data_IF_817931479904
#
_entry.id   IF_817931479904
#
_cell.length_a   1.000
_cell.length_b   1.000
_cell.length_c   1.000
_cell.angle_alpha   90.00
_cell.angle_beta   90.00
_cell.angle_gamma   90.00
#
_symmetry.space_group_name_H-M   'P 1'
#
loop_
_entity.id
_entity.type
_entity.pdbx_description
1 polymer ?
#
# COMPACT_ATOMS: atom_id res chain seq x y z
N UNK A 1 -39.53 31.26 2.34
CA UNK A 1 -39.81 32.55 3.26
C UNK A 1 -40.27 32.03 4.36
N UNK A 2 -41.67 31.04 4.35
CA UNK A 2 -42.14 31.28 5.71
C UNK A 2 -41.12 30.99 6.69
N UNK A 3 -40.50 29.86 6.25
CA UNK A 3 -39.40 29.13 7.39
C UNK A 3 -38.87 30.21 7.61
N UNK A 4 -38.36 31.12 6.98
CA UNK A 4 -37.35 32.04 7.38
C UNK A 4 -38.04 33.32 8.32
N UNK A 5 -39.18 33.70 7.91
CA UNK A 5 -40.17 34.46 9.04
C UNK A 5 -40.20 34.13 10.56
N UNK A 6 -40.77 33.46 10.11
CA UNK A 6 -40.76 32.04 11.58
C UNK A 6 -39.51 32.22 12.31
N UNK A 7 -38.55 31.80 11.90
CA UNK A 7 -36.92 31.84 12.59
C UNK A 7 -36.95 33.19 13.07
N UNK A 8 -37.21 34.09 12.37
CA UNK A 8 -36.64 35.84 12.99
C UNK A 8 -37.75 36.07 14.30
N UNK A 9 -39.29 35.93 13.62
CA UNK A 9 -40.03 36.30 15.01
C UNK A 9 -39.36 35.56 16.27
N UNK A 10 -39.14 34.02 15.71
CA UNK A 10 -38.14 33.31 17.23
C UNK A 10 -37.27 33.95 17.97
N UNK A 11 -36.60 34.78 17.10
CA UNK A 11 -35.29 35.27 17.06
C UNK A 11 -35.38 35.81 17.81
N UNK A 12 -36.87 37.11 17.23
CA UNK A 12 -37.16 38.46 17.78
C UNK A 12 -37.63 38.21 19.19
N UNK A 13 -38.66 37.16 19.43
CA UNK A 13 -38.98 36.52 20.61
C UNK A 13 -37.45 36.79 21.85
N UNK A 14 -36.90 35.78 21.31
CA UNK A 14 -35.50 35.62 22.33
C UNK A 14 -34.97 36.96 22.85
N UNK A 15 -34.54 37.55 21.72
CA UNK A 15 -33.79 39.40 22.21
C UNK A 15 -35.00 40.15 23.24
N UNK A 16 -36.11 39.52 23.18
CA UNK A 16 -37.30 40.64 23.93
C UNK A 16 -36.98 40.16 25.47
N UNK A 17 -37.21 38.53 25.27
CA UNK A 17 -37.00 38.01 26.55
C UNK A 17 -35.64 37.90 27.57
N UNK A 18 -34.77 38.45 26.92
CA UNK A 18 -33.29 38.78 27.51
C UNK A 18 -32.63 37.96 26.80
N UNK A 19 -32.99 36.54 26.31
CA UNK A 19 -31.91 34.93 26.65
C UNK A 19 -31.17 35.28 25.35
N UNK A 20 -31.29 36.26 24.52
CA UNK A 20 -29.97 36.38 23.11
C UNK A 20 -29.84 37.57 23.28
N UNK A 21 -28.37 38.26 22.96
CA UNK A 21 -28.26 39.73 22.53
C UNK A 21 -28.82 39.88 21.79
N UNK A 22 -29.39 41.56 21.80
CA UNK A 22 -29.33 41.81 20.17
C UNK A 22 -27.83 42.30 19.33
N UNK A 23 -28.07 41.73 18.19
CA UNK A 23 -26.62 41.60 17.34
C UNK A 23 -26.83 43.09 16.37
N UNK A 24 -25.78 43.32 15.92
CA UNK A 24 -25.91 44.28 14.50
C UNK A 24 -26.37 43.41 13.41
N UNK A 25 -27.37 44.06 12.72
CA UNK A 25 -28.05 43.46 11.35
C UNK A 25 -26.51 43.45 10.27
N UNK A 26 -27.17 42.34 9.44
CA UNK A 26 -25.96 41.88 8.58
C UNK A 26 -26.48 42.71 7.11
N UNK A 27 -25.61 42.77 6.41
CA UNK A 27 -25.63 43.66 4.84
C UNK A 27 -26.83 42.63 4.44
N UNK A 28 -27.60 43.06 3.33
CA UNK A 28 -28.51 42.92 2.17
C UNK A 28 -27.15 41.65 1.14
N UNK A 29 -27.97 40.37 0.93
CA UNK A 29 -27.37 39.15 0.23
C UNK A 29 -27.00 40.18 -1.27
N UNK A 30 -26.36 40.35 -2.07
CA UNK A 30 -25.95 40.88 -3.39
C UNK A 30 -26.33 39.82 -4.43
N UNK A 31 -26.71 39.93 -5.79
CA UNK A 31 -26.73 38.95 -6.49
C UNK A 31 -25.36 38.17 -6.60
N UNK A 32 -24.38 38.99 -6.65
CA UNK A 32 -22.79 38.54 -6.79
C UNK A 32 -22.22 37.79 -5.96
N UNK A 33 -22.97 37.70 -4.63
CA UNK A 33 -22.63 37.32 -3.72
C UNK A 33 -22.73 35.78 -3.43
N UNK A 34 -24.11 35.40 -4.72
CA UNK A 34 -24.93 34.07 -4.92
C UNK A 34 -23.88 33.37 -5.15
N UNK A 35 -23.61 32.05 -4.48
CA UNK A 35 -22.96 31.19 -5.13
C UNK A 35 -23.29 30.31 -6.40
N UNK A 36 -24.59 29.92 -6.92
CA UNK A 36 -25.48 28.93 -7.48
C UNK A 36 -26.85 29.18 -7.00
N UNK A 37 -27.36 29.22 -8.14
CA UNK A 37 -29.02 29.27 -8.41
C UNK A 37 -29.96 28.03 -7.66
N UNK A 38 -30.67 28.77 -6.53
CA UNK A 38 -31.81 27.88 -6.04
C UNK A 38 -32.92 27.97 -6.21
N UNK A 39 -34.03 26.89 -6.00
CA UNK A 39 -35.30 26.27 -6.65
C UNK A 39 -35.83 27.88 -6.08
N UNK A 40 -36.99 27.96 -6.59
CA UNK A 40 -38.28 29.08 -6.23
C UNK A 40 -38.75 28.31 -5.12
N UNK A 41 -39.00 28.91 -4.32
CA UNK A 41 -39.47 28.81 -2.71
C UNK A 41 -38.14 28.67 -1.89
N UNK A 42 -37.20 28.14 -2.56
CA UNK A 42 -35.87 28.44 -1.50
C UNK A 42 -35.70 30.00 -0.97
N UNK A 43 -34.66 30.21 -0.15
CA UNK A 43 -34.46 32.01 0.37
C UNK A 43 -32.78 31.34 0.61
N UNK A 44 -32.20 32.33 0.17
CA UNK A 44 -30.67 32.49 0.84
C UNK A 44 -30.68 33.19 2.13
N UNK A 45 -30.23 32.84 3.06
CA UNK A 45 -30.01 33.30 4.20
C UNK A 45 -28.47 33.38 4.98
N UNK A 46 -28.18 34.20 6.03
CA UNK A 46 -26.64 33.98 6.46
C UNK A 46 -27.25 33.26 7.57
N UNK A 47 -25.65 32.15 7.97
CA UNK A 47 -26.17 31.72 9.42
C UNK A 47 -26.15 32.27 10.70
N UNK A 48 -25.78 33.25 10.57
CA UNK A 48 -26.00 34.15 11.51
C UNK A 48 -28.08 34.59 11.93
N UNK A 49 -27.99 34.38 10.26
CA UNK A 49 -30.03 35.02 11.06
C UNK A 49 -30.79 33.71 11.21
N UNK A 50 -30.19 32.33 11.41
CA UNK A 50 -30.56 30.52 11.21
C UNK A 50 -30.36 30.55 12.77
N UNK A 51 -28.96 30.38 13.41
CA UNK A 51 -28.86 30.39 14.59
C UNK A 51 -28.32 31.10 16.11
N UNK A 52 -28.40 30.21 16.71
CA UNK A 52 -27.44 30.89 17.66
C UNK A 52 -26.28 30.39 17.90
N UNK A 53 -24.80 31.25 17.41
CA UNK A 53 -23.70 30.80 17.22
C UNK A 53 -23.05 31.38 18.47
N UNK A 54 -22.27 30.31 19.30
CA UNK A 54 -21.27 31.05 20.68
C UNK A 54 -20.18 29.80 20.14
N UNK A 55 -18.71 31.14 20.69
CA UNK A 55 -17.81 30.06 20.75
C UNK A 55 -17.43 29.69 22.33
N UNK A 56 -16.32 28.56 22.68
CA UNK A 56 -15.98 28.30 24.21
C UNK A 56 -15.35 29.11 24.97
N UNK A 57 -14.78 28.14 25.46
CA UNK A 57 -13.84 29.30 26.81
C UNK A 57 -12.33 28.92 26.24
N UNK A 58 -11.31 30.13 26.33
CA UNK A 58 -10.18 30.29 26.01
C UNK A 58 -9.81 29.20 27.11
N UNK A 59 -8.49 28.48 27.26
CA UNK A 59 -7.66 27.57 27.61
C UNK A 59 -6.62 28.44 28.81
N UNK A 60 -6.94 29.27 29.75
CA UNK A 60 -5.88 30.37 30.67
C UNK A 60 -4.39 29.12 31.17
N UNK A 61 -3.96 29.53 31.23
CA UNK A 61 -2.54 28.63 31.65
C UNK A 61 -2.19 30.09 33.58
N UNK A 62 -3.53 30.75 32.86
CA UNK A 62 -3.04 31.54 34.36
C UNK A 62 -4.47 31.53 35.82
N UNK A 63 -4.31 30.49 36.14
CA UNK A 63 -5.98 30.31 36.83
C UNK A 63 -6.98 31.28 37.70
N UNK A 64 -7.73 31.81 36.86
CA UNK A 64 -8.97 32.04 37.80
C UNK A 64 -9.70 30.42 38.26
N UNK A 65 -9.10 29.86 39.03
CA UNK A 65 -9.65 28.83 39.69
C UNK A 65 -11.44 28.62 39.96
N UNK A 66 -11.89 30.56 39.72
CA UNK A 66 -13.27 30.38 39.88
C UNK A 66 -14.56 29.56 39.00
N UNK A 67 -15.32 28.33 39.80
CA UNK A 67 -16.41 27.90 38.71
C UNK A 67 -16.38 26.66 39.06
N UNK A 68 -17.18 26.05 38.48
CA UNK A 68 -17.19 23.88 38.64
C UNK A 68 -16.46 23.73 37.25
N UNK A 69 -15.80 22.90 37.93
CA UNK A 69 -14.81 22.24 36.60
C UNK A 69 -15.93 21.21 35.72
N UNK A 70 -15.77 21.55 34.87
CA UNK A 70 -16.43 20.58 33.83
C UNK A 70 -15.11 20.32 32.33
N UNK A 71 -15.74 19.12 31.94
CA UNK A 71 -15.18 18.59 30.70
C UNK A 71 -15.26 18.91 29.79
N UNK A 72 -14.67 19.48 28.74
CA UNK A 72 -14.62 20.35 27.58
C UNK A 72 -14.26 19.49 26.06
N UNK A 73 -14.76 20.07 24.97
CA UNK A 73 -14.53 19.67 23.52
C UNK A 73 -13.56 20.61 22.68
N UNK A 74 -12.25 20.23 22.53
CA UNK A 74 -11.27 20.66 21.59
C UNK A 74 -11.33 20.78 20.37
N UNK A 75 -10.86 21.05 19.01
CA UNK A 75 -10.92 20.68 17.98
C UNK A 75 -10.06 19.20 17.65
N UNK A 76 -9.17 18.90 18.38
CA UNK A 76 -8.72 16.88 18.58
C UNK A 76 -9.69 16.57 18.97
N UNK A 77 -10.80 16.44 19.59
CA UNK A 77 -11.60 15.81 19.76
C UNK A 77 -12.97 15.77 18.92
N UNK A 78 -13.26 16.69 17.91
CA UNK A 78 -13.77 16.60 17.05
C UNK A 78 -13.13 16.36 15.68
N UNK A 79 -14.05 15.33 14.60
CA UNK A 79 -13.84 15.24 13.67
C UNK A 79 -15.35 15.15 13.26
N UNK A 80 -15.25 14.91 11.63
CA UNK A 80 -16.22 14.68 10.41
C UNK A 80 -17.37 13.68 11.38
N UNK A 81 -18.85 13.99 11.77
CA UNK A 81 -19.58 13.20 12.04
C UNK A 81 -19.34 12.26 13.44
N UNK A 82 -18.37 12.62 14.12
CA UNK A 82 -18.22 12.26 15.34
C UNK A 82 -17.02 13.12 16.35
N UNK A 83 -17.08 12.35 17.73
CA UNK A 83 -16.00 12.90 18.18
C UNK A 83 -15.18 11.67 18.91
N UNK A 84 -14.27 11.66 18.95
CA UNK A 84 -12.73 11.02 20.27
C UNK A 84 -12.88 11.83 21.59
N UNK A 85 -14.00 10.93 22.30
CA UNK A 85 -13.91 11.32 23.41
C UNK A 85 -13.03 10.25 24.38
N UNK A 86 -11.71 9.83 23.95
CA UNK A 86 -11.32 9.13 24.76
C UNK A 86 -10.05 10.19 25.54
N UNK A 87 -9.97 11.19 25.44
CA UNK A 87 -9.10 12.11 26.23
C UNK A 87 -9.34 13.16 25.54
N UNK A 88 -10.63 13.58 26.93
CA UNK A 88 -11.36 14.85 27.26
C UNK A 88 -10.63 15.56 28.05
N UNK A 89 -10.34 16.62 27.88
CA UNK A 89 -9.58 17.25 28.99
C UNK A 89 -11.35 18.40 30.08
N UNK A 90 -10.78 18.96 31.24
CA UNK A 90 -11.35 19.54 32.24
C UNK A 90 -10.86 20.79 32.72
N UNK A 91 -11.79 21.69 32.89
CA UNK A 91 -11.54 23.33 33.31
C UNK A 91 -12.37 23.94 34.41
N UNK A 92 -12.19 25.12 35.00
CA UNK A 92 -13.46 25.59 35.66
C UNK A 92 -14.43 26.37 34.87
N UNK A 93 -15.53 26.57 34.34
CA UNK A 93 -16.25 27.42 34.14
C UNK A 93 -17.42 27.71 35.28
N UNK A 94 -17.73 29.53 35.08
CA UNK A 94 -18.19 29.98 35.74
C UNK A 94 -20.15 29.85 34.91
N UNK A 95 -21.09 30.20 35.88
CA UNK A 95 -22.05 30.01 35.35
C UNK A 95 -22.53 30.73 34.13
N UNK A 96 -22.12 31.51 33.84
CA UNK A 96 -22.17 32.76 32.82
C UNK A 96 -21.47 32.00 31.65
N UNK A 97 -20.48 31.10 32.06
CA UNK A 97 -19.06 30.63 30.77
C UNK A 97 -20.23 29.33 30.75
N UNK A 98 -20.77 28.85 31.59
CA UNK A 98 -21.77 27.15 31.50
C UNK A 98 -22.92 27.60 30.39
N UNK A 99 -23.32 28.41 30.36
CA UNK A 99 -24.76 29.01 29.63
C UNK A 99 -24.34 29.22 28.20
N UNK A 100 -22.97 29.74 28.08
CA UNK A 100 -22.82 30.11 26.82
C UNK A 100 -22.02 29.41 26.00
N UNK A 101 -21.01 27.91 27.17
CA UNK A 101 -20.04 27.46 26.22
C UNK A 101 -20.44 25.83 26.09
N UNK A 102 -21.47 25.52 26.76
CA UNK A 102 -22.26 24.51 27.05
C UNK A 102 -23.14 23.97 25.54
N UNK A 103 -22.57 22.82 24.73
CA UNK A 103 -23.14 22.25 24.10
C UNK A 103 -23.92 21.26 24.57
N UNK A 104 -25.41 20.82 23.67
CA UNK A 104 -26.55 19.82 23.88
C UNK A 104 -26.63 19.15 23.10
N UNK A 105 -27.46 17.83 22.77
CA UNK A 105 -27.88 17.02 21.78
C UNK A 105 -28.71 17.90 20.82
N UNK A 106 -28.14 18.30 19.57
CA UNK A 106 -28.78 19.07 18.41
C UNK A 106 -27.98 19.99 18.16
N UNK A 107 -26.68 20.41 18.92
CA UNK A 107 -25.79 21.41 18.32
C UNK A 107 -24.80 21.01 17.37
N UNK A 108 -24.86 21.67 16.43
CA UNK A 108 -23.61 21.44 15.30
C UNK A 108 -22.35 22.21 16.01
N UNK A 109 -21.36 21.58 15.89
CA UNK A 109 -19.89 21.91 16.50
C UNK A 109 -19.19 22.07 15.00
N UNK A 110 -18.02 22.96 15.48
CA UNK A 110 -17.50 23.30 13.69
C UNK A 110 -15.88 24.07 14.87
N UNK A 111 -14.78 23.75 13.82
CA UNK A 111 -13.63 23.74 14.18
C UNK A 111 -13.55 25.18 13.59
N UNK A 112 -12.62 26.07 14.46
CA UNK A 112 -12.35 27.52 14.16
C UNK A 112 -11.09 27.17 13.39
N UNK A 113 -9.93 26.38 14.23
CA UNK A 113 -8.61 26.04 13.47
C UNK A 113 -8.31 24.52 13.24
N UNK A 114 -7.09 24.30 12.80
CA UNK A 114 -6.70 23.23 12.59
C UNK A 114 -7.16 23.13 11.15
N UNK A 115 -8.00 21.92 11.01
CA UNK A 115 -9.00 21.63 10.05
C UNK A 115 -10.54 22.45 10.12
N UNK A 116 -9.74 23.79 10.04
CA UNK A 116 -10.77 24.70 9.84
C UNK A 116 -12.35 24.15 8.70
N UNK A 117 -13.39 23.97 9.57
CA UNK A 117 -14.87 24.11 9.18
C UNK A 117 -15.35 22.82 9.35
N UNK A 118 -14.47 21.67 9.92
CA UNK A 118 -14.95 20.48 10.52
C UNK A 118 -15.48 20.49 11.54
N UNK A 119 -17.07 19.43 10.99
CA UNK A 119 -17.64 19.68 11.77
C UNK A 119 -18.87 18.23 12.46
N UNK A 120 -19.26 18.71 13.50
CA UNK A 120 -20.00 17.53 14.14
C UNK A 120 -21.33 17.76 14.80
N UNK A 121 -22.32 16.66 15.01
CA UNK A 121 -23.64 16.93 15.54
C UNK A 121 -23.40 16.51 16.91
N UNK A 122 -23.39 17.01 17.54
CA UNK A 122 -23.58 16.30 19.23
C UNK A 122 -24.79 15.81 19.61
N UNK A 123 -24.78 14.61 19.20
CA UNK A 123 -25.82 12.96 19.57
C UNK A 123 -25.77 12.46 20.71
N UNK A 124 -25.13 13.11 21.77
CA UNK A 124 -24.87 12.59 23.14
C UNK A 124 -26.00 13.53 23.90
N UNK A 125 -26.67 12.98 25.35
CA UNK A 125 -27.84 13.26 26.18
C UNK A 125 -26.96 14.27 27.33
N UNK A 126 -25.67 13.64 26.84
CA UNK A 126 -24.96 14.47 28.07
C UNK A 126 -24.16 15.97 27.35
N UNK A 127 -24.43 16.91 28.12
CA UNK A 127 -24.01 18.12 28.51
C UNK A 127 -22.39 18.50 28.18
N UNK A 128 -21.91 18.85 27.28
CA UNK A 128 -20.39 19.14 27.21
C UNK A 128 -19.99 20.83 27.05
N UNK A 129 -18.55 21.13 28.15
CA UNK A 129 -18.48 22.23 27.37
C UNK A 129 -17.82 22.45 26.39
N UNK A 130 -17.28 23.37 25.70
CA UNK A 130 -16.55 23.57 24.08
C UNK A 130 -15.22 24.88 24.59
N UNK A 131 -14.37 24.56 24.34
CA UNK A 131 -12.85 25.50 24.16
C UNK A 131 -13.28 26.72 22.74
N UNK A 132 -12.28 27.55 23.17
CA UNK A 132 -12.73 28.81 22.14
C UNK A 132 -12.49 28.64 20.63
N UNK A 133 -11.84 27.37 20.12
CA UNK A 133 -11.38 27.08 18.46
C UNK A 133 -12.68 25.97 17.97
N UNK A 134 -13.97 25.56 18.83
CA UNK A 134 -15.01 25.37 18.54
C UNK A 134 -15.77 26.38 18.67
N UNK A 135 -16.77 26.14 17.36
CA UNK A 135 -18.15 27.26 17.89
C UNK A 135 -19.11 26.51 17.57
N UNK A 136 -20.35 26.69 18.58
CA UNK A 136 -21.60 26.08 19.21
C UNK A 136 -22.86 27.05 18.31
N UNK A 137 -22.81 25.99 17.14
CA UNK A 137 -24.15 26.47 15.90
C UNK A 137 -25.45 25.67 16.57
N UNK A 138 -26.11 26.19 17.20
CA UNK A 138 -27.83 26.03 18.03
C UNK A 138 -29.04 26.70 17.17
N UNK A 139 -30.11 25.79 16.37
CA UNK A 139 -30.93 26.25 15.32
C UNK A 139 -31.51 27.00 16.38
N UNK A 140 -32.08 28.50 16.00
CA UNK A 140 -33.44 28.76 16.95
C UNK A 140 -34.39 28.22 16.85
N UNK A 141 -34.81 27.34 15.69
CA UNK A 141 -36.38 26.89 15.79
C UNK A 141 -36.61 25.73 14.17
N UNK A 142 -36.69 25.08 14.46
CA UNK A 142 -37.45 24.19 13.44
C UNK A 142 -36.67 24.07 11.75
N UNK A 143 -35.44 23.99 12.19
CA UNK A 143 -34.29 23.38 10.80
C UNK A 143 -33.97 22.09 11.06
N UNK A 144 -33.55 21.38 9.87
CA UNK A 144 -32.65 20.24 10.08
C UNK A 144 -31.10 20.49 10.48
N UNK A 145 -30.65 20.42 11.39
CA UNK A 145 -29.00 20.65 11.97
C UNK A 145 -28.70 19.58 11.11
N UNK A 146 -28.92 18.32 10.44
CA UNK A 146 -28.64 17.43 9.68
C UNK A 146 -28.17 17.79 8.00
N UNK A 147 -28.88 18.73 7.61
CA UNK A 147 -28.91 19.65 6.04
C UNK A 147 -27.79 20.05 6.67
N UNK A 148 -27.65 20.98 7.50
CA UNK A 148 -26.31 22.36 7.66
C UNK A 148 -25.26 21.52 8.09
N UNK A 149 -25.35 20.32 8.46
CA UNK A 149 -24.45 19.48 8.65
C UNK A 149 -23.76 19.44 7.62
N UNK A 150 -24.54 18.93 6.59
CA UNK A 150 -23.99 18.26 4.92
C UNK A 150 -23.59 19.63 4.34
N UNK A 151 -24.19 20.70 4.59
CA UNK A 151 -24.02 21.48 4.05
C UNK A 151 -22.28 22.12 4.41
N UNK A 152 -22.24 22.23 5.42
CA UNK A 152 -20.34 22.48 5.97
C UNK A 152 -19.84 21.52 5.36
N UNK A 153 -20.17 20.47 5.50
CA UNK A 153 -19.32 19.26 4.41
C UNK A 153 -19.15 19.65 3.05
N UNK A 154 -19.92 19.98 2.33
CA UNK A 154 -19.87 20.09 1.06
C UNK A 154 -18.91 21.77 0.89
N UNK A 155 -19.55 22.50 1.80
CA UNK A 155 -18.82 24.02 1.65
C UNK A 155 -17.01 23.54 1.86
N UNK A 156 -16.91 22.92 3.13
CA UNK A 156 -15.61 22.48 3.23
C UNK A 156 -14.76 22.21 1.43
N UNK A 157 -15.83 20.91 1.66
CA UNK A 157 -14.74 20.36 0.33
C UNK A 157 -14.76 20.78 -1.49
N UNK A 158 -15.55 21.71 -1.26
CA UNK A 158 -15.84 22.65 -2.32
C UNK A 158 -15.04 24.35 -2.70
N UNK A 159 -14.15 24.38 -1.48
CA UNK A 159 -13.45 25.03 -1.02
C UNK A 159 -14.60 26.78 -0.76
N UNK A 160 -15.87 26.66 -0.16
CA UNK A 160 -16.52 27.80 -0.10
C UNK A 160 -16.52 28.40 1.65
N UNK A 161 -15.56 27.63 2.11
CA UNK A 161 -15.81 28.07 3.93
C UNK A 161 -13.83 28.22 3.48
N UNK A 162 -13.70 29.89 3.53
CA UNK A 162 -12.46 30.00 3.62
C UNK A 162 -12.13 30.41 4.80
N UNK A 163 -11.14 30.41 5.54
CA UNK A 163 -10.29 30.59 6.57
C UNK A 163 -9.70 31.93 6.34
N UNK A 164 -9.27 32.94 7.42
CA UNK A 164 -8.49 34.23 6.91
C UNK A 164 -7.03 34.11 7.81
N UNK A 165 -6.24 34.29 7.20
CA UNK A 165 -4.79 34.02 7.79
C UNK A 165 -3.83 33.32 7.03
N UNK A 166 -2.36 34.15 7.41
CA UNK A 166 -1.16 33.40 6.31
C UNK A 166 -0.75 32.13 7.21
N UNK A 167 -0.62 31.65 7.98
CA UNK A 167 0.19 30.90 9.02
C UNK A 167 -0.66 29.76 9.65
N UNK A 168 -2.03 30.37 10.03
CA UNK A 168 -3.13 29.51 10.42
C UNK A 168 -4.32 29.79 9.59
N UNK A 169 -4.60 28.91 8.97
CA UNK A 169 -6.69 29.57 8.25
C UNK A 169 -7.45 29.29 9.85
N UNK A 170 -8.14 30.34 10.51
CA UNK A 170 -9.30 30.23 11.28
C UNK A 170 -10.31 30.58 10.46
N UNK A 171 -11.99 29.88 11.26
CA UNK A 171 -12.94 30.49 10.51
C UNK A 171 -13.41 31.04 11.39
N UNK A 172 -13.50 32.28 11.92
CA UNK A 172 -13.80 33.59 12.74
C UNK A 172 -14.86 33.49 13.24
N UNK A 173 -15.50 34.06 13.89
CA UNK A 173 -17.35 34.33 14.31
C UNK A 173 -17.36 34.96 13.26
N UNK A 174 -17.14 35.97 12.80
CA UNK A 174 -17.75 36.93 12.10
C UNK A 174 -17.56 36.10 10.59
N UNK A 175 -17.08 35.86 10.26
CA UNK A 175 -16.83 34.88 8.97
C UNK A 175 -18.07 33.46 8.92
N UNK A 176 -18.23 33.18 10.24
CA UNK A 176 -19.53 31.63 10.40
C UNK A 176 -20.46 32.64 10.37
N UNK A 177 -20.80 33.42 10.80
CA UNK A 177 -22.08 34.25 9.97
C UNK A 177 -22.76 34.81 9.54
N UNK A 178 -21.24 35.40 8.61
CA UNK A 178 -21.53 35.71 6.89
C UNK A 178 -21.46 34.35 6.04
N UNK A 179 -21.95 32.67 6.59
CA UNK A 179 -22.09 32.14 5.80
C UNK A 179 -23.13 31.88 5.13
N UNK A 180 -23.44 32.26 3.79
CA UNK A 180 -24.50 31.91 2.88
C UNK A 180 -24.73 30.47 3.13
N UNK A 181 -26.43 30.55 3.38
CA UNK A 181 -27.11 29.31 3.56
C UNK A 181 -28.47 29.12 2.62
N UNK A 182 -28.44 28.40 1.95
CA UNK A 182 -29.86 28.36 0.91
C UNK A 182 -30.92 27.59 2.54
N UNK A 183 -31.62 28.01 2.19
CA UNK A 183 -32.76 27.31 2.87
C UNK A 183 -33.78 26.96 2.80
N UNK A 184 -33.96 25.68 2.07
CA UNK A 184 -35.09 25.06 2.12
C UNK A 184 -36.67 24.94 2.74
N UNK A 185 -37.69 24.88 2.34
CA UNK A 185 -38.14 24.21 3.27
C UNK A 185 -38.51 23.40 3.83
N UNK A 186 -38.69 23.37 5.48
CA UNK A 186 -38.34 21.58 6.43
C UNK A 186 -38.27 20.60 6.00
N UNK A 187 -39.77 20.46 5.36
CA UNK A 187 -39.62 19.10 4.89
C UNK A 187 -39.19 18.85 3.53
N UNK A 188 -38.43 19.66 2.54
CA UNK A 188 -37.46 19.23 1.94
C UNK A 188 -36.18 18.91 2.68
N UNK A 189 -35.67 19.98 3.39
CA UNK A 189 -34.39 19.70 3.85
C UNK A 189 -34.05 18.47 4.68
N UNK A 190 -35.03 17.33 4.79
CA UNK A 190 -35.54 16.07 5.44
C UNK A 190 -35.33 15.07 4.37
N UNK A 191 -36.17 15.42 3.65
CA UNK A 191 -35.87 15.02 2.68
C UNK A 191 -34.69 14.51 1.73
N UNK A 192 -33.78 15.86 1.44
CA UNK A 192 -32.49 16.08 1.36
C UNK A 192 -31.57 15.53 1.87
N UNK A 193 -32.20 15.40 3.26
CA UNK A 193 -30.62 14.51 4.08
C UNK A 193 -31.28 12.68 4.28
N UNK A 194 -32.21 12.67 3.87
CA UNK A 194 -32.94 10.92 3.64
C UNK A 194 -32.09 10.58 2.32
N UNK A 195 -32.02 11.59 1.46
CA UNK A 195 -31.33 11.02 -0.01
C UNK A 195 -30.05 10.55 -0.02
N UNK A 196 -29.46 11.80 1.03
CA UNK A 196 -27.69 11.64 0.80
C UNK A 196 -27.51 10.43 2.04
N UNK A 197 -28.47 10.15 2.75
CA UNK A 197 -28.13 9.11 4.07
C UNK A 197 -28.35 7.82 3.09
N UNK A 198 -29.42 7.76 2.29
CA UNK A 198 -29.92 6.58 1.26
C UNK A 198 -28.48 6.20 0.41
N UNK A 199 -27.95 7.27 -0.09
CA UNK A 199 -26.41 6.99 -0.94
C UNK A 199 -25.06 7.11 -0.75
N UNK A 200 -25.01 7.40 0.70
CA UNK A 200 -24.03 7.30 1.28
C UNK A 200 -23.13 5.46 1.46
N UNK A 201 -24.01 4.64 1.53
CA UNK A 201 -23.77 3.58 2.14
C UNK A 201 -23.40 2.90 0.64
N UNK A 202 -23.66 3.19 -0.48
CA UNK A 202 -23.46 2.69 -2.11
C UNK A 202 -22.05 3.67 -2.28
N UNK A 203 -21.53 4.22 -2.27
CA UNK A 203 -20.83 5.65 -1.95
C UNK A 203 -19.65 4.28 -1.07
N UNK A 204 -19.90 4.03 -0.31
CA UNK A 204 -18.72 3.35 0.91
C UNK A 204 -18.77 1.87 -0.08
N UNK A 205 -19.76 1.24 -0.71
CA UNK A 205 -19.52 0.35 -1.35
C UNK A 205 -18.96 -0.07 -2.83
N UNK A 206 -19.06 1.03 -3.53
CA UNK A 206 -18.45 1.80 -4.41
C UNK A 206 -16.39 1.62 -4.47
N UNK A 207 -16.67 2.39 -3.23
CA UNK A 207 -14.98 2.68 -2.69
C UNK A 207 -14.08 1.38 -2.80
N UNK A 208 -14.92 0.57 -1.51
CA UNK A 208 -14.50 -0.58 -1.11
C UNK A 208 -13.92 -1.56 -2.43
N UNK A 209 -15.08 -1.95 -3.42
CA UNK A 209 -15.24 -2.30 -4.80
C UNK A 209 -14.31 -1.86 -5.92
N UNK A 210 -13.96 -0.53 -5.61
CA UNK A 210 -13.02 0.28 -6.46
C UNK A 210 -11.35 -0.32 -6.41
N UNK A 211 -11.47 -0.06 -5.03
CA UNK A 211 -9.93 -0.04 -4.12
C UNK A 211 -9.25 -1.65 -4.41
N UNK A 212 -10.58 -2.35 -4.08
CA UNK A 212 -10.50 -3.88 -4.62
C UNK A 212 -9.83 -3.89 -5.76
N UNK A 213 -10.54 -3.49 -6.58
CA UNK A 213 -10.27 -3.70 -8.57
C UNK A 213 -9.13 -3.20 -8.88
N UNK A 214 -8.94 -2.06 -8.18
CA UNK A 214 -7.10 -1.67 -8.43
C UNK A 214 -5.87 -2.16 -7.98
N UNK A 215 -6.14 -3.11 -6.81
CA UNK A 215 -5.59 -3.99 -6.21
C UNK A 215 -5.55 -5.06 -6.98
N UNK A 216 -6.47 -5.59 -7.64
CA UNK A 216 -6.19 -6.62 -8.17
C UNK A 216 -5.41 -6.43 -9.54
N UNK A 217 -5.94 -5.50 -10.18
CA UNK A 217 -5.51 -5.16 -11.75
C UNK A 217 -3.92 -4.73 -11.37
N UNK A 218 -3.13 -4.00 -10.47
CA UNK A 218 -2.08 -3.87 -9.87
C UNK A 218 -1.45 -5.04 -9.63
N UNK A 219 -1.52 -6.11 -9.52
CA UNK A 219 -1.39 -7.48 -8.88
C UNK A 219 -1.41 -8.63 -9.92
N UNK A 220 -2.47 -8.55 -11.05
CA UNK A 220 -2.60 -9.18 -12.05
C UNK A 220 -1.28 -9.77 -12.70
N UNK A 221 -0.82 -8.89 -13.38
CA UNK A 221 0.30 -9.00 -14.22
C UNK A 221 1.64 -10.35 -13.53
N UNK A 222 1.98 -9.65 -12.77
CA UNK A 222 2.63 -10.31 -11.82
C UNK A 222 2.13 -11.86 -11.13
N UNK A 223 0.70 -12.16 -10.70
CA UNK A 223 0.53 -13.49 -10.40
C UNK A 223 0.02 -14.43 -11.52
N UNK A 224 -0.19 -13.60 -12.74
CA UNK A 224 -0.50 -14.21 -13.89
C UNK A 224 1.02 -15.00 -13.92
N UNK A 225 1.90 -14.16 -14.10
CA UNK A 225 3.54 -14.56 -14.43
C UNK A 225 4.30 -15.72 -13.84
N UNK A 226 3.75 -15.63 -12.06
CA UNK A 226 4.21 -16.66 -11.21
C UNK A 226 3.28 -17.82 -11.48
N UNK A 227 1.59 -18.00 -11.87
CA UNK A 227 0.73 -18.83 -12.62
C UNK A 227 1.33 -19.31 -13.45
N UNK A 228 1.39 -18.89 -14.19
CA UNK A 228 2.45 -19.59 -15.83
C UNK A 228 3.78 -20.33 -15.84
N UNK A 229 4.10 -20.30 -14.84
CA UNK A 229 5.70 -20.20 -14.42
C UNK A 229 5.59 -22.00 -13.98
N UNK A 230 4.22 -21.81 -12.52
CA UNK A 230 4.04 -22.87 -11.51
C UNK A 230 3.54 -23.91 -13.12
N UNK A 231 2.80 -23.83 -14.04
CA UNK A 231 2.21 -24.58 -14.96
C UNK A 231 3.47 -24.64 -15.39
N UNK A 232 4.33 -24.07 -16.12
CA UNK A 232 5.50 -24.56 -16.65
C UNK A 232 6.10 -25.95 -16.20
N UNK A 233 6.52 -25.87 -14.89
CA UNK A 233 7.07 -27.01 -13.86
C UNK A 233 6.10 -27.47 -13.85
N UNK A 234 4.65 -27.80 -13.82
CA UNK A 234 3.51 -28.87 -13.59
C UNK A 234 3.50 -29.39 -14.84
N UNK A 235 4.26 -29.34 -15.89
CA UNK A 235 3.87 -29.97 -17.32
C UNK A 235 2.58 -29.66 -17.82
N UNK A 236 2.11 -28.12 -17.55
CA UNK A 236 0.76 -28.32 -17.79
C UNK A 236 0.60 -27.10 -18.45
N UNK A 237 1.84 -26.61 -19.00
CA UNK A 237 2.08 -25.44 -20.27
C UNK A 237 1.85 -26.16 -21.17
N UNK A 238 2.54 -27.05 -21.45
CA UNK A 238 2.31 -27.25 -23.26
C UNK A 238 1.96 -28.85 -23.00
N UNK A 239 1.66 -29.58 -24.14
CA UNK A 239 1.13 -30.81 -24.49
C UNK A 239 2.24 -31.84 -24.53
N UNK A 240 1.91 -32.96 -23.77
CA UNK A 240 2.72 -34.22 -23.38
C UNK A 240 3.05 -34.87 -24.51
N UNK A 241 4.34 -35.41 -24.64
CA UNK A 241 4.72 -35.98 -26.11
C UNK A 241 5.55 -37.39 -25.78
N UNK A 242 5.21 -38.75 -25.82
CA UNK A 242 5.80 -39.63 -25.49
C UNK A 242 6.88 -40.13 -26.38
N UNK A 243 7.01 -39.43 -27.73
CA UNK A 243 8.21 -39.72 -28.68
C UNK A 243 9.45 -38.85 -28.35
N UNK A 244 9.09 -38.14 -27.42
CA UNK A 244 10.05 -37.46 -26.74
C UNK A 244 11.26 -37.92 -26.15
N UNK A 245 10.54 -38.64 -25.48
CA UNK A 245 11.36 -39.82 -24.08
C UNK A 245 10.59 -39.38 -23.06
N UNK A 246 11.39 -39.72 -22.20
CA UNK A 246 10.97 -39.37 -20.70
C UNK A 246 12.15 -38.87 -20.18
N UNK A 247 11.87 -38.45 -18.48
CA UNK A 247 12.86 -37.82 -17.67
C UNK A 247 13.77 -38.81 -17.01
N UNK A 248 13.14 -40.21 -17.02
CA UNK A 248 14.31 -41.11 -16.17
C UNK A 248 15.40 -41.46 -17.59
N UNK A 249 15.18 -41.37 -18.83
CA UNK A 249 16.28 -41.62 -19.92
C UNK A 249 17.16 -41.09 -19.70
N UNK A 250 16.82 -39.34 -20.05
CA UNK A 250 17.48 -38.05 -19.64
C UNK A 250 18.07 -38.07 -18.39
N UNK A 251 17.98 -38.52 -17.09
CA UNK A 251 18.64 -38.67 -15.97
C UNK A 251 19.87 -39.31 -15.93
N UNK A 252 19.42 -40.23 -16.20
CA UNK A 252 20.19 -41.66 -16.58
C UNK A 252 21.53 -41.10 -17.48
N UNK A 253 21.04 -40.51 -18.75
CA UNK A 253 22.01 -39.62 -19.61
C UNK A 253 23.26 -38.91 -18.88
N UNK A 254 22.47 -38.03 -18.02
CA UNK A 254 23.63 -37.01 -17.13
C UNK A 254 24.35 -37.56 -16.30
N UNK A 255 23.61 -38.53 -15.15
CA UNK A 255 24.32 -39.40 -14.74
C UNK A 255 25.62 -39.98 -14.96
N UNK A 256 25.56 -40.90 -16.18
CA UNK A 256 26.92 -41.49 -17.02
C UNK A 256 27.69 -40.47 -17.67
N UNK A 257 27.22 -39.50 -17.94
CA UNK A 257 28.07 -38.15 -18.49
C UNK A 257 28.59 -37.32 -17.09
N UNK A 258 28.28 -37.25 -16.15
CA UNK A 258 28.75 -36.87 -15.11
C UNK A 258 29.86 -37.57 -14.16
N UNK A 259 29.73 -39.02 -14.31
CA UNK A 259 30.85 -40.04 -14.02
C UNK A 259 32.23 -40.27 -15.00
N UNK A 260 31.59 -39.49 -16.16
CA UNK A 260 32.59 -39.50 -17.22
C UNK A 260 33.63 -38.22 -17.23
N UNK A 261 33.17 -37.19 -16.66
CA UNK A 261 33.82 -35.89 -16.12
C UNK A 261 34.59 -36.30 -14.82
N UNK A 262 34.01 -37.21 -14.06
CA UNK A 262 34.67 -37.46 -12.51
C UNK A 262 35.83 -38.26 -12.62
N UNK A 263 35.79 -39.48 -13.77
CA UNK A 263 36.75 -40.19 -14.28
C UNK A 263 37.62 -39.27 -15.20
N UNK A 264 37.55 -38.39 -15.96
CA UNK A 264 38.45 -37.54 -16.08
C UNK A 264 39.24 -36.17 -15.97
N UNK A 265 38.79 -36.33 -14.33
CA UNK A 265 39.11 -35.37 -13.54
C UNK A 265 39.00 -33.87 -13.90
N UNK A 266 37.77 -33.87 -14.39
CA UNK A 266 37.61 -32.39 -15.06
C UNK A 266 36.05 -32.05 -14.19
N UNK A 267 35.33 -32.60 -13.00
CA UNK A 267 35.00 -32.50 -12.14
C UNK A 267 35.22 -33.31 -10.54
N UNK A 268 34.78 -32.86 -9.61
CA UNK A 268 35.08 -33.11 -8.10
C UNK A 268 33.93 -34.04 -7.90
N UNK A 269 34.02 -35.37 -7.57
CA UNK A 269 33.06 -36.32 -7.09
C UNK A 269 32.15 -36.01 -5.50
N UNK A 270 31.04 -35.90 -5.84
CA UNK A 270 30.23 -35.81 -4.79
C UNK A 270 29.38 -37.00 -4.01
N UNK A 271 29.09 -36.61 -3.16
CA UNK A 271 28.50 -37.66 -2.39
C UNK A 271 27.23 -38.16 -2.91
N UNK A 272 26.55 -39.17 -3.40
CA UNK A 272 25.43 -39.08 -3.55
C UNK A 272 23.98 -38.76 -2.70
N UNK A 273 23.45 -38.01 -3.34
CA UNK A 273 22.13 -38.08 -2.68
C UNK A 273 21.40 -39.04 -2.54
N UNK A 274 20.36 -39.07 -1.67
CA UNK A 274 19.01 -39.60 -1.28
C UNK A 274 18.20 -39.41 -2.68
N UNK A 275 17.74 -40.35 -2.79
CA UNK A 275 15.93 -40.32 -3.93
C UNK A 275 15.05 -39.36 -2.75
N UNK A 276 14.35 -38.78 -3.88
CA UNK A 276 13.60 -37.81 -2.69
C UNK A 276 12.21 -38.29 -2.63
N UNK A 277 11.80 -38.92 -1.32
CA UNK A 277 11.02 -38.89 -0.65
C UNK A 277 10.04 -38.71 -1.25
N UNK A 278 8.62 -39.74 -0.89
CA UNK A 278 6.73 -38.96 -2.09
C UNK A 278 6.42 -38.16 -1.78
N UNK A 279 6.74 -37.89 0.32
CA UNK A 279 6.18 -36.92 0.69
C UNK A 279 7.10 -35.46 0.85
N UNK A 280 8.05 -35.38 -0.23
CA UNK A 280 8.86 -34.65 0.01
C UNK A 280 8.63 -33.69 -1.35
N UNK A 281 7.70 -34.41 -2.03
CA UNK A 281 7.38 -34.01 -3.68
C UNK A 281 6.17 -33.24 -3.67
N UNK A 282 6.65 -31.91 -4.01
CA UNK A 282 5.57 -30.61 -3.85
C UNK A 282 4.42 -30.99 -4.59
N UNK A 283 4.69 -31.82 -6.09
CA UNK A 283 2.97 -32.09 -6.43
C UNK A 283 3.56 -33.12 -7.70
N UNK A 284 2.25 -33.81 -7.93
CA UNK A 284 2.85 -34.58 -8.86
C UNK A 284 2.79 -33.88 -10.39
N UNK A 285 3.62 -34.75 -11.03
CA UNK A 285 4.22 -34.43 -12.36
C UNK A 285 3.81 -35.29 -13.46
N UNK A 286 3.44 -35.30 -14.57
CA UNK A 286 3.48 -35.86 -15.79
C UNK A 286 4.85 -37.39 -15.56
N UNK A 287 4.03 -38.69 -15.82
CA UNK A 287 4.48 -39.82 -15.72
C UNK A 287 5.88 -40.10 -16.97
N UNK A 288 5.83 -38.95 -17.77
CA UNK A 288 7.73 -38.81 -18.48
C UNK A 288 8.48 -38.19 -17.53
N UNK A 289 7.84 -37.94 -16.48
CA UNK A 289 8.62 -36.82 -16.00
C UNK A 289 9.56 -37.01 -14.48
N UNK A 290 10.44 -37.36 -14.01
CA UNK A 290 11.20 -37.07 -13.22
C UNK A 290 11.56 -36.08 -11.91
N UNK A 291 11.09 -36.35 -10.52
CA UNK A 291 11.88 -35.58 -9.82
C UNK A 291 13.41 -35.34 -9.60
N UNK A 292 14.20 -34.39 -9.35
CA UNK A 292 15.47 -34.67 -9.35
C UNK A 292 15.97 -33.59 -8.42
N UNK A 293 17.45 -33.55 -7.88
CA UNK A 293 17.50 -32.42 -7.12
C UNK A 293 18.67 -31.38 -7.86
N UNK A 294 18.56 -30.13 -7.64
CA UNK A 294 19.19 -29.46 -8.62
C UNK A 294 21.08 -29.78 -8.91
N UNK A 295 21.62 -30.44 -8.05
CA UNK A 295 22.75 -30.72 -7.77
C UNK A 295 22.57 -31.89 -8.70
N UNK A 296 21.68 -32.82 -8.81
CA UNK A 296 21.96 -34.00 -10.09
C UNK A 296 22.13 -33.66 -11.59
N UNK A 297 21.61 -32.29 -11.67
CA UNK A 297 21.68 -31.88 -13.03
C UNK A 297 22.81 -30.16 -13.49
N UNK A 298 23.41 -30.38 -12.34
CA UNK A 298 24.85 -28.86 -12.59
C UNK A 298 26.16 -29.98 -12.56
N UNK A 299 26.98 -29.22 -13.15
CA UNK A 299 28.45 -29.75 -13.05
C UNK A 299 29.34 -30.22 -12.00
N UNK A 300 28.88 -29.20 -11.23
CA UNK A 300 29.55 -28.89 -9.87
C UNK A 300 28.22 -28.68 -8.87
N UNK A 301 28.64 -28.43 -7.53
CA UNK A 301 27.89 -27.58 -6.31
C UNK A 301 28.08 -26.41 -6.75
N UNK A 302 26.83 -25.46 -6.45
CA UNK A 302 27.14 -23.78 -6.28
C UNK A 302 28.26 -23.84 -5.62
N UNK A 303 28.78 -22.74 -6.16
CA UNK A 303 30.07 -22.26 -5.77
C UNK A 303 29.74 -20.85 -5.08
N UNK A 304 30.23 -19.55 -4.06
CA UNK A 304 29.91 -18.54 -3.94
C UNK A 304 30.86 -17.93 -4.42
N UNK A 305 30.97 -16.34 -4.74
CA UNK A 305 31.81 -15.82 -5.38
C UNK A 305 32.72 -15.01 -4.18
N UNK A 306 33.66 -13.88 -4.72
CA UNK A 306 34.35 -13.32 -3.84
C UNK A 306 33.99 -11.70 -4.03
N UNK A 307 34.13 -11.14 -2.86
CA UNK A 307 33.67 -9.66 -2.94
C UNK A 307 34.55 -8.69 -2.07
N UNK A 308 35.78 -8.44 -2.72
CA UNK A 308 36.90 -7.59 -2.80
C UNK A 308 36.29 -5.72 -2.48
N UNK A 309 37.28 -5.26 -1.95
CA UNK A 309 36.33 -3.71 -1.72
C UNK A 309 36.52 -3.11 -3.04
N UNK A 310 35.39 -2.28 -3.67
CA UNK A 310 35.42 -1.46 -4.82
C UNK A 310 36.73 -0.52 -4.71
N UNK A 311 36.78 -0.16 -6.07
CA UNK A 311 37.82 0.96 -6.60
C UNK A 311 37.08 2.18 -7.23
N UNK A 312 37.26 3.42 -7.41
CA UNK A 312 36.58 4.35 -8.18
C UNK A 312 37.37 4.85 -9.24
N UNK A 313 38.48 3.82 -9.46
CA UNK A 313 39.23 4.12 -10.69
C UNK A 313 38.76 2.57 -11.32
N UNK A 314 39.95 2.67 -12.80
CA UNK A 314 39.47 1.75 -13.33
C UNK A 314 40.38 0.62 -13.79
N UNK A 315 39.71 -0.68 -13.51
CA UNK A 315 41.18 -1.53 -13.50
C UNK A 315 40.59 -2.89 -14.15
N UNK A 316 41.51 -3.90 -14.46
CA UNK A 316 41.17 -5.09 -15.47
C UNK A 316 40.39 -5.94 -15.23
N UNK A 317 39.62 -5.81 -13.84
CA UNK A 317 38.84 -6.56 -13.47
C UNK A 317 37.45 -5.89 -12.44
N UNK A 318 36.17 -6.55 -13.19
CA UNK A 318 35.12 -6.04 -12.87
C UNK A 318 34.29 -7.06 -12.03
N UNK A 319 33.77 -6.17 -10.97
CA UNK A 319 32.94 -7.19 -10.63
C UNK A 319 31.39 -7.02 -10.21
N UNK A 320 30.41 -7.79 -10.22
CA UNK A 320 29.05 -7.68 -10.28
C UNK A 320 29.05 -7.12 -8.98
N UNK A 321 27.46 -6.34 -9.18
CA UNK A 321 27.12 -5.94 -7.69
C UNK A 321 25.41 -6.62 -7.58
N UNK A 322 24.87 -7.17 -6.83
CA UNK A 322 23.73 -7.97 -6.54
C UNK A 322 22.37 -7.60 -7.36
N UNK A 323 23.01 -6.00 -7.58
CA UNK A 323 21.94 -4.66 -8.67
C UNK A 323 22.04 -5.92 -9.91
N UNK A 324 23.14 -6.30 -10.74
CA UNK A 324 23.13 -7.36 -12.36
C UNK A 324 22.10 -8.17 -12.11
N UNK A 325 21.85 -9.06 -10.58
CA UNK A 325 20.99 -9.90 -11.40
C UNK A 325 19.23 -9.73 -10.17
N UNK A 326 19.12 -9.17 -9.80
CA UNK A 326 17.90 -8.90 -9.10
C UNK A 326 16.67 -8.73 -9.72
N UNK A 327 16.67 -8.33 -10.75
CA UNK A 327 15.15 -8.24 -11.81
C UNK A 327 15.30 -9.91 -12.28
N UNK A 328 15.86 -10.53 -11.59
CA UNK A 328 15.73 -11.75 -12.69
C UNK A 328 16.34 -11.67 -14.16
N UNK A 329 16.91 -11.24 -14.71
CA UNK A 329 17.55 -10.54 -15.75
C UNK A 329 18.97 -10.22 -15.94
N UNK A 330 19.76 -10.32 -16.67
CA UNK A 330 21.41 -9.65 -16.52
C UNK A 330 21.78 -8.21 -16.86
N UNK A 331 21.70 -8.03 -16.12
CA UNK A 331 22.78 -5.77 -16.41
C UNK A 331 23.73 -6.00 -15.97
N UNK A 332 24.29 -6.00 -17.33
CA UNK A 332 25.57 -5.67 -17.87
C UNK A 332 26.10 -4.59 -17.07
N UNK A 333 25.79 -3.68 -16.86
CA UNK A 333 25.93 -1.88 -16.11
C UNK A 333 26.40 -2.09 -14.67
N UNK A 334 25.76 -3.51 -14.20
CA UNK A 334 25.58 -2.93 -12.65
C UNK A 334 26.84 -3.73 -11.91
N UNK A 335 28.16 -2.99 -12.02
CA UNK A 335 29.54 -4.26 -11.86
C UNK A 335 30.17 -2.38 -10.53
N UNK A 336 30.97 -2.77 -10.12
CA UNK A 336 32.32 -2.09 -9.90
C UNK A 336 33.71 -2.77 -9.86
N UNK A 337 34.61 -1.79 -10.27
CA UNK A 337 35.69 -1.88 -10.32
C UNK A 337 36.36 -2.54 -9.29
N UNK A 338 37.11 -3.68 -8.97
CA UNK A 338 38.36 -4.42 -8.05
C UNK A 338 39.67 -4.23 -8.18
N UNK A 339 40.65 -3.83 -7.29
CA UNK A 339 42.03 -3.87 -7.66
C UNK A 339 42.31 -5.16 -6.66
N UNK A 340 42.53 -6.20 -7.56
CA UNK A 340 43.00 -7.43 -6.89
C UNK A 340 43.96 -8.33 -7.55
N UNK A 341 44.89 -8.83 -7.47
CA UNK A 341 45.94 -9.83 -8.43
C UNK A 341 44.75 -10.57 -9.70
N UNK A 342 44.93 -11.13 -10.79
CA UNK A 342 44.02 -11.73 -11.62
C UNK A 342 44.21 -13.39 -11.06
N UNK A 343 45.26 -13.65 -10.58
CA UNK A 343 45.44 -15.12 -9.51
C UNK A 343 44.08 -15.24 -8.53
N UNK A 344 43.58 -14.42 -7.90
CA UNK A 344 42.60 -13.71 -6.91
C UNK A 344 41.43 -14.38 -7.66
N UNK A 345 41.35 -13.86 -8.90
CA UNK A 345 39.77 -13.59 -9.58
C UNK A 345 40.02 -15.10 -10.67
N UNK A 346 40.80 -15.52 -10.84
CA UNK A 346 40.79 -16.81 -11.56
C UNK A 346 39.99 -17.14 -11.27
N UNK A 347 39.48 -18.05 -10.33
CA UNK A 347 38.18 -18.90 -10.38
C UNK A 347 36.58 -18.23 -10.07
N UNK A 348 36.65 -17.34 -10.55
CA UNK A 348 35.13 -16.25 -10.14
C UNK A 348 35.02 -15.99 -11.90
N UNK A 349 35.40 -16.07 -12.54
CA UNK A 349 35.39 -15.71 -14.00
C UNK A 349 33.89 -16.66 -14.18
N UNK A 350 33.32 -15.53 -15.04
CA UNK A 350 32.03 -15.95 -15.31
C UNK A 350 32.11 -16.32 -17.16
N UNK A 351 31.45 -17.50 -17.38
CA UNK A 351 30.96 -17.67 -18.71
C UNK A 351 29.66 -17.59 -19.21
N UNK A 352 29.29 -17.44 -20.07
CA UNK A 352 27.97 -16.98 -20.87
C UNK A 352 27.38 -18.24 -20.39
N UNK A 353 25.92 -18.46 -20.17
CA UNK A 353 25.32 -19.59 -19.37
C UNK A 353 25.34 -19.98 -18.45
N UNK A 354 26.34 -19.36 -17.50
CA UNK A 354 26.44 -19.69 -15.89
C UNK A 354 25.09 -18.98 -15.62
N UNK A 355 24.38 -19.75 -14.43
CA UNK A 355 23.56 -19.85 -13.74
C UNK A 355 24.01 -19.04 -12.25
N UNK A 356 23.20 -18.05 -11.67
CA UNK A 356 23.19 -17.22 -10.72
C UNK A 356 22.27 -17.06 -9.94
N UNK A 357 22.71 -17.46 -8.74
CA UNK A 357 21.77 -17.39 -7.69
C UNK A 357 21.88 -16.57 -6.47
N UNK A 358 21.30 -15.38 -6.65
CA UNK A 358 21.37 -14.61 -5.28
C UNK A 358 21.58 -15.20 -3.64
N UNK A 359 22.61 -15.45 -2.85
CA UNK A 359 22.46 -15.93 -1.86
C UNK A 359 22.17 -15.57 -0.53
N UNK A 360 22.11 -14.06 -0.71
CA UNK A 360 21.82 -12.84 0.74
C UNK A 360 21.25 -11.82 -0.39
N UNK A 361 19.78 -11.83 0.19
CA UNK A 361 19.33 -10.24 0.15
C UNK A 361 18.37 -9.99 0.69
N UNK A 362 16.96 -9.66 0.65
CA UNK A 362 15.87 -9.16 1.35
C UNK A 362 15.20 -10.58 1.34
N UNK A 363 14.11 -10.68 1.88
CA UNK A 363 13.57 -12.36 1.89
C UNK A 363 12.71 -12.46 0.68
N UNK A 364 12.11 -11.27 -0.17
CA UNK A 364 11.51 -11.48 -1.34
C UNK A 364 12.69 -11.92 -2.45
N UNK A 365 13.36 -11.46 -2.21
CA UNK A 365 14.64 -11.84 -3.57
C UNK A 365 15.94 -12.76 -3.27
N UNK A 366 16.13 -13.50 -1.93
CA UNK A 366 17.15 -14.13 -1.88
C UNK A 366 16.89 -15.49 -2.66
N UNK A 367 17.48 -15.96 -3.24
CA UNK A 367 17.31 -17.20 -4.15
C UNK A 367 16.72 -16.76 -5.60
N UNK A 368 16.73 -15.46 -6.31
CA UNK A 368 16.38 -15.15 -7.36
C UNK A 368 17.76 -15.42 -8.07
N UNK A 369 17.42 -16.56 -8.94
CA UNK A 369 18.20 -16.96 -10.39
C UNK A 369 18.27 -15.90 -11.57
N UNK A 370 19.42 -15.55 -12.38
CA UNK A 370 19.56 -15.41 -13.38
C UNK A 370 20.71 -16.25 -14.13
N UNK A 371 21.04 -16.13 -15.90
CA UNK A 371 21.22 -16.73 -16.80
C UNK A 371 22.68 -15.44 -16.65
N UNK A 372 23.83 -15.66 -16.54
CA UNK A 372 24.51 -14.67 -17.31
C UNK A 372 24.67 -14.58 -18.49
N UNK A 373 24.08 -13.52 -19.14
CA UNK A 373 24.57 -13.55 -21.18
C UNK A 373 25.95 -12.58 -21.57
N UNK A 374 26.63 -12.18 -20.72
CA UNK A 374 27.66 -11.45 -20.44
C UNK A 374 28.63 -12.26 -21.56
N UNK A 375 30.07 -11.68 -22.09
CA UNK A 375 31.06 -12.30 -22.25
C UNK A 375 31.79 -12.74 -21.28
N UNK A 376 32.49 -13.84 -21.92
CA UNK A 376 33.30 -14.74 -21.30
C UNK A 376 34.47 -14.06 -20.92
N UNK A 377 34.98 -14.33 -18.76
CA UNK A 377 35.71 -13.42 -18.42
C UNK A 377 35.94 -12.22 -18.13
N UNK A 378 34.45 -11.63 -18.26
CA UNK A 378 34.42 -10.37 -19.13
C UNK A 378 33.61 -9.67 -16.98
N UNK A 379 33.36 -10.40 -16.04
CA UNK A 379 33.31 -10.07 -14.93
C UNK A 379 33.32 -11.26 -13.95
N UNK A 380 34.15 -11.33 -12.41
CA UNK A 380 33.36 -11.91 -11.66
C UNK A 380 32.46 -11.57 -11.04
N UNK A 381 32.10 -12.81 -9.84
CA UNK A 381 30.67 -11.88 -9.21
C UNK A 381 31.10 -12.47 -7.52
N UNK A 382 30.22 -11.72 -6.46
CA UNK A 382 30.41 -11.04 -5.24
C UNK A 382 29.81 -12.30 -4.54
N UNK A 383 30.58 -12.60 -3.21
CA UNK A 383 30.10 -13.82 -2.22
C UNK A 383 28.36 -13.69 -1.71
N UNK A 384 27.81 -12.60 -2.03
CA UNK A 384 26.58 -12.69 -2.21
C UNK A 384 25.79 -13.55 -3.35
N UNK A 385 26.54 -14.06 -4.18
CA UNK A 385 26.13 -14.86 -5.19
C UNK A 385 26.59 -16.20 -5.13
N UNK A 386 25.93 -17.32 -5.71
CA UNK A 386 26.33 -18.27 -6.17
C UNK A 386 26.34 -19.00 -7.60
N UNK A 387 27.47 -19.07 -7.95
CA UNK A 387 27.76 -19.74 -9.67
C UNK A 387 27.23 -21.12 -9.88
N UNK A 388 26.43 -21.58 -10.59
CA UNK A 388 26.05 -23.08 -11.15
C UNK A 388 26.52 -22.79 -12.94
N UNK A 389 26.76 -24.51 -13.20
CA UNK A 389 26.90 -24.45 -14.63
C UNK A 389 26.03 -25.84 -14.95
N UNK A 390 25.20 -25.95 -15.96
CA UNK A 390 24.07 -26.61 -16.09
C UNK A 390 25.03 -28.06 -16.79
N UNK A 391 24.75 -29.06 -16.61
CA UNK A 391 25.00 -30.49 -17.27
C UNK A 391 24.45 -30.37 -19.09
N UNK A 392 25.46 -30.62 -20.05
CA UNK A 392 24.67 -30.58 -21.27
C UNK A 392 23.64 -31.36 -21.51
N UNK A 393 22.92 -31.30 -22.76
CA UNK A 393 21.47 -31.97 -22.27
C UNK A 393 20.47 -31.41 -21.48
N UNK A 394 20.62 -30.39 -20.78
CA UNK A 394 19.75 -30.20 -20.31
C UNK A 394 19.59 -28.29 -20.70
N UNK A 395 18.30 -27.84 -20.93
CA UNK A 395 18.01 -26.20 -21.53
C UNK A 395 18.43 -25.89 -19.90
N UNK A 396 19.32 -24.61 -20.10
CA UNK A 396 19.83 -23.80 -18.54
C UNK A 396 18.33 -22.76 -18.74
N UNK A 397 17.70 -22.60 -19.81
CA UNK A 397 16.43 -21.59 -19.74
C UNK A 397 15.57 -22.21 -19.11
N UNK A 398 15.64 -23.26 -19.11
CA UNK A 398 14.82 -24.85 -17.88
C UNK A 398 14.65 -24.62 -16.58
N UNK A 399 15.53 -24.61 -16.41
CA UNK A 399 16.13 -24.68 -15.02
C UNK A 399 16.00 -23.07 -14.44
N UNK A 400 16.54 -21.69 -15.26
CA UNK A 400 15.96 -20.54 -14.53
C UNK A 400 14.80 -20.25 -14.07
N UNK A 401 14.05 -20.61 -15.38
CA UNK A 401 12.43 -20.43 -15.32
C UNK A 401 12.06 -21.32 -13.68
N UNK A 402 12.37 -22.73 -14.03
CA UNK A 402 12.37 -23.38 -12.46
C UNK A 402 12.31 -22.82 -11.44
N UNK A 403 13.55 -22.62 -11.24
CA UNK A 403 13.78 -21.45 -9.64
C UNK A 403 13.24 -20.21 -9.80
N UNK A 404 13.02 -19.65 -10.92
CA UNK A 404 12.07 -18.54 -10.64
C UNK A 404 10.44 -18.95 -9.91
N UNK A 405 9.68 -20.10 -10.07
CA UNK A 405 8.95 -20.54 -10.21
C UNK A 405 8.03 -20.77 -8.66
N UNK A 406 7.08 -20.35 -8.49
CA UNK A 406 6.63 -19.68 -7.22
C UNK A 406 6.82 -20.69 -5.81
N UNK A 407 6.92 -22.62 -6.35
CA UNK A 407 7.38 -22.88 -5.47
C UNK A 407 8.95 -23.16 -4.78
N UNK A 408 9.52 -23.64 -5.82
CA UNK A 408 11.08 -22.98 -5.55
C UNK A 408 11.28 -22.03 -4.70
N UNK A 409 10.67 -20.26 -5.22
CA UNK A 409 10.84 -19.29 -4.82
C UNK A 409 10.49 -19.35 -3.03
N UNK A 410 9.42 -20.13 -2.84
CA UNK A 410 8.81 -20.45 -1.51
C UNK A 410 9.51 -21.35 -0.61
N UNK A 411 10.24 -22.10 -1.42
CA UNK A 411 11.47 -23.50 -0.55
C UNK A 411 12.80 -22.38 -0.08
N UNK A 412 12.79 -21.45 -0.88
CA UNK A 412 14.08 -20.60 -0.77
C UNK A 412 14.06 -19.86 0.50
N UNK A 413 12.98 -18.99 0.06
CA UNK A 413 12.58 -18.13 1.59
C UNK A 413 12.09 -18.83 2.70
N UNK A 414 11.46 -20.08 2.40
CA UNK A 414 11.31 -20.86 3.91
C UNK A 414 12.75 -21.12 4.59
N UNK A 415 13.69 -21.39 3.78
CA UNK A 415 14.82 -22.15 4.06
C UNK A 415 15.86 -21.25 4.62
N UNK A 416 15.60 -19.65 4.21
CA UNK A 416 16.60 -18.70 4.54
C UNK A 416 16.59 -18.63 5.91
N UNK A 417 18.23 -18.56 6.59
CA UNK A 417 18.58 -17.90 7.46
C UNK A 417 18.67 -17.00 7.66
N UNK A 418 18.77 -16.05 8.95
CA UNK A 418 18.96 -14.98 9.47
C UNK A 418 17.30 -14.22 10.21
N UNK A 419 18.02 -13.38 11.24
CA UNK A 419 16.94 -12.06 11.64
C UNK A 419 15.96 -11.83 10.80
N UNK A 420 14.97 -11.00 10.75
CA UNK A 420 14.19 -10.33 10.01
C UNK A 420 14.72 -9.11 9.96
N UNK A 421 15.64 -8.39 10.52
CA UNK A 421 16.65 -7.20 10.54
C UNK A 421 17.59 -7.20 9.78
N UNK A 422 18.20 -8.49 9.50
CA UNK A 422 19.25 -8.93 8.78
C UNK A 422 19.18 -9.56 7.15
N UNK A 423 19.81 -8.78 6.14
CA UNK A 423 19.74 -9.92 4.81
C UNK A 423 19.82 -11.47 5.00
N UNK A 424 18.29 -12.19 5.06
CA UNK A 424 18.44 -13.59 4.86
C UNK A 424 19.41 -14.08 4.06
N UNK A 425 19.60 -15.46 4.36
CA UNK A 425 21.31 -16.38 3.44
C UNK A 425 20.10 -17.64 3.33
N UNK A 426 20.51 -17.96 2.21
CA UNK A 426 20.41 -19.14 1.94
C UNK A 426 21.70 -19.99 1.82
N UNK A 427 21.92 -21.28 2.28
CA UNK A 427 23.66 -22.07 1.85
C UNK A 427 23.33 -22.73 0.37
N UNK A 428 24.62 -23.23 0.10
CA UNK A 428 25.24 -24.20 -1.10
C UNK A 428 24.67 -25.28 -1.11
N UNK A 429 24.17 -26.30 0.19
CA UNK A 429 23.23 -27.47 0.61
C UNK A 429 21.83 -26.89 0.09
N UNK A 430 21.59 -25.65 0.62
CA UNK A 430 19.92 -25.38 0.23
C UNK A 430 19.43 -25.46 -0.66
N UNK A 431 20.59 -24.71 -1.90
CA UNK A 431 20.46 -24.79 -3.80
C UNK A 431 20.89 -25.91 -3.96
N UNK A 432 21.59 -26.49 -3.16
CA UNK A 432 21.84 -28.50 -4.02
C UNK A 432 20.87 -29.05 -4.23
N UNK A 433 19.85 -28.71 -2.67
CA UNK A 433 19.02 -29.84 -2.48
C UNK A 433 17.27 -29.47 -2.58
N UNK A 434 17.77 -28.14 -4.25
CA UNK A 434 16.17 -27.50 -4.44
C UNK A 434 15.71 -28.82 -5.15
N UNK A 435 14.37 -29.48 -5.24
CA UNK A 435 13.88 -30.04 -6.23
C UNK A 435 13.16 -29.83 -7.35
N UNK A 436 13.99 -30.17 -8.27
CA UNK A 436 13.28 -29.96 -9.64
C UNK A 436 12.86 -31.13 -10.53
N UNK A 437 11.99 -30.53 -11.31
CA UNK A 437 11.14 -31.28 -12.08
C UNK A 437 11.81 -32.07 -13.56
N UNK A 438 12.32 -32.77 -13.70
CA UNK A 438 13.00 -32.89 -15.62
C UNK A 438 12.29 -33.34 -16.27
N UNK A 439 11.66 -33.24 -17.08
CA UNK A 439 11.28 -33.11 -18.43
C UNK A 439 11.74 -33.73 -19.39
N UNK A 440 11.65 -34.94 -20.36
CA UNK A 440 12.81 -35.19 -21.66
C UNK A 440 13.15 -33.04 -22.06
N UNK A 441 14.41 -33.42 -23.18
CA UNK A 441 15.59 -31.98 -23.36
C UNK A 441 14.49 -31.46 -24.13
N UNK A 442 13.76 -32.00 -25.17
CA UNK A 442 12.69 -31.55 -26.46
C UNK A 442 11.56 -30.67 -25.45
N UNK A 443 10.89 -30.83 -24.55
CA UNK A 443 9.89 -30.50 -23.56
C UNK A 443 10.58 -29.38 -23.27
N UNK A 444 11.45 -29.54 -22.82
CA UNK A 444 12.14 -28.44 -22.18
C UNK A 444 11.99 -27.44 -22.91
N UNK A 445 12.72 -27.64 -24.07
CA UNK A 445 13.01 -26.29 -25.23
C UNK A 445 11.63 -25.93 -25.22
N UNK A 446 10.58 -26.51 -25.79
CA UNK A 446 8.98 -25.95 -25.92
C UNK A 446 8.42 -25.09 -24.83
N UNK A 447 8.77 -25.55 -23.74
CA UNK A 447 8.23 -24.88 -22.45
C UNK A 447 8.75 -23.58 -22.49
N UNK A 448 10.19 -23.44 -22.72
CA UNK A 448 11.01 -22.48 -22.52
C UNK A 448 10.43 -21.52 -23.86
N UNK A 449 9.99 -21.88 -25.07
CA UNK A 449 9.64 -21.37 -26.20
C UNK A 449 8.23 -20.72 -26.08
N UNK A 450 7.62 -21.37 -25.03
CA UNK A 450 6.15 -20.94 -24.89
C UNK A 450 6.15 -20.16 -23.56
N UNK A 451 6.87 -20.31 -22.93
CA UNK A 451 7.30 -19.09 -21.89
C UNK A 451 7.89 -17.58 -22.38
N UNK A 452 8.68 -17.68 -23.45
CA UNK A 452 9.37 -16.40 -23.90
C UNK A 452 8.14 -16.11 -24.64
N UNK A 453 6.87 -16.55 -25.38
CA UNK A 453 5.96 -16.01 -26.13
C UNK A 453 5.10 -15.55 -25.08
N UNK A 454 4.62 -16.21 -23.85
CA UNK A 454 3.71 -15.72 -22.95
C UNK A 454 4.17 -14.15 -21.77
N UNK A 455 5.22 -14.86 -21.64
CA UNK A 455 5.42 -13.93 -20.67
C UNK A 455 5.67 -12.29 -20.97
N UNK A 456 6.16 -11.63 -21.85
CA UNK A 456 6.01 -10.42 -22.25
C UNK A 456 4.69 -9.82 -22.37
N UNK A 457 3.93 -10.35 -22.71
CA UNK A 457 2.44 -10.62 -22.95
C UNK A 457 1.71 -9.96 -21.53
N UNK A 458 2.23 -10.40 -20.49
CA UNK A 458 2.13 -10.05 -18.87
C UNK A 458 2.18 -8.97 -18.87
N UNK A 459 3.66 -8.56 -19.05
CA UNK A 459 4.43 -7.38 -18.64
C UNK A 459 3.79 -6.34 -19.33
N UNK A 460 3.29 -6.44 -20.68
CA UNK A 460 1.87 -5.21 -21.36
C UNK A 460 1.02 -5.08 -20.36
N UNK A 461 0.64 -5.74 -19.89
CA UNK A 461 -0.59 -5.71 -18.09
C UNK A 461 -0.09 -4.73 -17.32
N UNK A 462 0.87 -4.34 -17.41
CA UNK A 462 1.54 -3.27 -16.36
C UNK A 462 0.60 -2.21 -17.28
#
# INVERSE_FOLDING_TARGET
EELYRRIQAEKKRLIQEGKIKKEKPLPEIAEDEVPFEIPEGWKWAYLGELFLHNTGKAQNSSGSNKGVVRKFITTSNLYWNRFDLSKVKEMPFTEQELERCTAQKGDLLVCEGGDCGRAAIWNYDEKVCIQNHVHRIRPYKEVSIEYFYYLFYLYKFTGRLKGHGVAIQGLSSEAIHKVLCPLPPRAEQKRIVAKIEELLPYLDRYEKAWNRLEEFNRRFPVDMQKSILQMAIQGKLVEQRPEEGNGEELYRQIQAEKQALIKAGKIKKEKPLPEIAEDEVPFEIPEGWKWVYLLDIIQEKPSNGYSPKGVDYITPIRNLTLTATTSGRFREEAFKYVDIPETDAEKYWLKRGDLLVQRSNSRELVGISCIYTGADNAYIYPDLMMRMRVMNGICTEFVDYALKAPMVRSYYMANASGTSESMPKINQKTVSLTPVPLPPLAEQKRIVARLEEILPLCERLK
#
